data_IF_546834601746
#
_entry.id   IF_546834601746
#
_cell.length_a   1.000
_cell.length_b   1.000
_cell.length_c   1.000
_cell.angle_alpha   90.00
_cell.angle_beta   90.00
_cell.angle_gamma   90.00
#
_symmetry.space_group_name_H-M   'P 1'
#
loop_
_entity.id
_entity.type
_entity.pdbx_description
1 polymer ?
#
# COMPACT_ATOMS: atom_id res chain seq x y z
N UNK A 1 17.73 81.61 -12.77
CA UNK A 1 17.43 81.26 -13.69
C UNK A 1 18.12 79.96 -14.72
N UNK A 2 17.31 79.15 -15.01
CA UNK A 2 17.30 78.06 -15.77
C UNK A 2 16.78 76.92 -15.37
N UNK A 3 16.44 75.94 -15.98
CA UNK A 3 15.04 75.20 -15.51
C UNK A 3 15.74 73.99 -15.82
N UNK A 4 15.07 72.67 -15.83
CA UNK A 4 15.18 70.85 -16.04
C UNK A 4 16.07 70.27 -15.28
N UNK A 5 15.97 68.89 -14.85
CA UNK A 5 14.70 68.29 -15.50
C UNK A 5 13.77 67.22 -14.32
N UNK A 6 12.63 66.92 -14.38
CA UNK A 6 11.84 66.08 -13.52
C UNK A 6 11.90 64.65 -14.71
N UNK A 7 12.29 63.97 -14.22
CA UNK A 7 12.10 62.50 -14.43
C UNK A 7 10.63 61.97 -13.83
N UNK A 8 9.61 61.24 -14.57
CA UNK A 8 8.74 60.93 -14.14
C UNK A 8 9.24 59.25 -14.42
N UNK A 9 8.67 58.43 -12.59
CA UNK A 9 8.74 56.90 -12.30
C UNK A 9 7.72 56.65 -13.41
N UNK A 10 8.24 55.32 -14.25
CA UNK A 10 7.02 54.65 -14.61
C UNK A 10 6.83 53.20 -13.94
N UNK A 11 5.73 53.67 -13.66
CA UNK A 11 4.99 52.38 -13.04
C UNK A 11 4.76 51.16 -13.90
N UNK A 12 5.22 50.40 -14.00
CA UNK A 12 5.16 48.98 -14.33
C UNK A 12 4.43 47.82 -14.03
N UNK A 13 3.28 48.16 -13.61
CA UNK A 13 2.28 47.09 -13.30
C UNK A 13 2.25 45.43 -13.68
N UNK A 14 3.01 44.27 -12.53
CA UNK A 14 3.24 43.12 -13.05
C UNK A 14 1.35 42.56 -12.84
N UNK A 15 1.17 41.80 -13.69
CA UNK A 15 -0.12 41.18 -14.24
C UNK A 15 -0.26 40.02 -13.22
N UNK A 16 -1.37 40.15 -12.59
CA UNK A 16 -1.92 39.50 -11.55
C UNK A 16 -1.94 38.05 -11.76
N UNK A 17 -1.15 36.99 -11.82
CA UNK A 17 -1.10 35.64 -12.03
C UNK A 17 -2.01 34.76 -11.17
N UNK A 18 -3.03 35.02 -11.54
CA UNK A 18 -4.12 34.00 -10.37
C UNK A 18 -3.46 32.63 -10.36
N UNK A 19 -3.62 32.05 -9.28
CA UNK A 19 -2.47 30.48 -8.81
C UNK A 19 -3.62 29.46 -9.67
N UNK A 20 -2.35 29.22 -10.51
CA UNK A 20 -2.91 27.58 -11.40
C UNK A 20 -3.13 26.36 -10.42
N UNK A 21 -4.44 26.05 -10.33
CA UNK A 21 -5.10 24.80 -9.82
C UNK A 21 -3.96 23.53 -10.38
N UNK A 22 -3.10 23.40 -11.30
CA UNK A 22 -2.44 22.74 -11.61
C UNK A 22 -1.27 22.68 -10.26
N UNK A 23 -0.44 23.62 -9.72
CA UNK A 23 0.23 23.35 -8.71
C UNK A 23 -0.33 22.76 -7.71
N UNK A 24 -1.67 22.41 -6.91
CA UNK A 24 -2.26 22.33 -5.92
C UNK A 24 -2.71 20.80 -6.38
N UNK A 25 -2.92 20.57 -7.63
CA UNK A 25 -3.15 19.01 -8.16
C UNK A 25 -1.55 18.21 -8.07
N UNK A 26 -0.43 18.93 -8.52
CA UNK A 26 0.96 18.10 -8.38
C UNK A 26 1.40 18.29 -7.16
N UNK A 27 1.20 19.21 -6.12
CA UNK A 27 1.35 18.94 -4.74
C UNK A 27 0.48 17.66 -4.29
N UNK A 28 -0.72 17.82 -4.29
CA UNK A 28 -1.67 16.39 -4.14
C UNK A 28 -1.47 15.27 -4.67
N UNK A 29 -0.71 15.52 -5.90
CA UNK A 29 -0.58 14.06 -6.46
C UNK A 29 0.99 13.38 -6.28
N UNK A 30 1.92 14.15 -5.83
CA UNK A 30 2.89 14.09 -5.33
C UNK A 30 2.86 13.80 -3.56
N UNK A 31 2.27 13.89 -3.10
CA UNK A 31 2.08 13.51 -1.76
C UNK A 31 0.96 12.59 -1.66
N UNK A 32 0.19 11.86 -2.92
CA UNK A 32 -0.31 10.63 -3.07
C UNK A 32 0.47 9.70 -3.83
N UNK A 33 1.59 9.99 -4.85
CA UNK A 33 2.72 8.81 -4.73
C UNK A 33 3.33 8.70 -3.72
N UNK A 34 3.88 9.28 -2.50
CA UNK A 34 4.38 9.51 -1.73
C UNK A 34 3.39 8.31 -0.93
N UNK A 35 2.64 8.19 -0.77
CA UNK A 35 1.78 7.19 -0.13
C UNK A 35 1.26 6.25 -0.58
N UNK A 36 1.22 6.30 -2.17
CA UNK A 36 1.16 4.80 -2.95
C UNK A 36 2.69 4.53 -3.37
N UNK A 37 3.74 4.80 -3.02
CA UNK A 37 5.19 4.13 -2.84
C UNK A 37 5.29 3.58 -1.41
N UNK A 38 4.32 3.83 -0.37
CA UNK A 38 4.75 3.18 0.98
C UNK A 38 4.61 1.67 0.49
N UNK A 39 5.84 0.95 1.28
CA UNK A 39 5.48 -0.32 1.00
C UNK A 39 4.52 -1.36 1.72
N UNK A 40 3.71 -1.88 1.45
CA UNK A 40 2.71 -2.40 2.06
C UNK A 40 1.64 -1.78 2.83
N UNK A 41 0.95 -0.83 2.12
CA UNK A 41 -0.62 -0.05 2.78
C UNK A 41 -0.64 -0.90 3.72
N UNK A 42 -1.49 -2.07 3.36
CA UNK A 42 -2.45 -2.89 3.81
C UNK A 42 -1.65 -3.41 5.77
N UNK A 43 -0.68 -3.02 5.56
CA UNK A 43 0.03 -3.18 7.21
C UNK A 43 0.00 -1.81 8.01
N UNK A 44 0.06 -1.16 7.19
CA UNK A 44 -0.15 0.51 7.65
C UNK A 44 -1.26 0.88 7.91
N UNK A 45 -2.28 0.62 7.32
CA UNK A 45 -3.79 0.51 7.53
C UNK A 45 -3.86 -0.46 8.96
N UNK A 46 -3.99 -1.72 8.52
CA UNK A 46 -4.18 -2.77 9.63
C UNK A 46 -3.89 -2.11 11.06
N UNK A 47 -2.16 -1.62 10.83
CA UNK A 47 -1.88 -1.08 12.42
C UNK A 47 -2.98 0.34 12.89
N UNK A 48 -3.12 1.38 12.25
CA UNK A 48 -3.98 2.57 12.39
C UNK A 48 -5.36 1.82 12.39
N UNK A 49 -6.09 0.71 12.60
CA UNK A 49 -7.51 0.15 12.40
C UNK A 49 -7.43 -0.51 13.93
N UNK A 50 -6.36 -1.02 14.29
CA UNK A 50 -6.42 -1.64 15.67
C UNK A 50 -6.17 -0.52 16.92
N UNK A 51 -5.15 0.77 16.43
CA UNK A 51 -5.94 2.08 17.66
C UNK A 51 -6.90 2.56 17.29
N UNK A 52 -7.80 2.78 16.24
CA UNK A 52 -9.21 2.98 16.16
C UNK A 52 -10.31 1.69 16.74
N UNK A 53 -9.71 0.70 16.62
CA UNK A 53 -10.41 -1.01 17.60
C UNK A 53 -10.30 -0.17 18.79
N UNK A 54 -9.62 0.11 19.89
CA UNK A 54 -9.06 0.37 21.28
C UNK A 54 -9.38 1.19 21.50
N UNK A 55 -9.47 2.60 20.88
CA UNK A 55 -10.60 3.58 20.77
C UNK A 55 -12.12 3.49 21.27
N UNK A 56 -12.92 2.68 20.44
CA UNK A 56 -14.19 2.24 20.08
C UNK A 56 -14.39 1.38 21.47
N UNK A 57 -13.44 0.74 21.59
CA UNK A 57 -13.33 -0.62 23.23
C UNK A 57 -13.50 0.63 24.69
N UNK A 58 -12.68 1.83 24.20
CA UNK A 58 -12.54 2.44 25.34
C UNK A 58 -13.97 3.71 25.88
N UNK A 59 -14.43 3.93 24.46
CA UNK A 59 -15.94 4.69 24.38
C UNK A 59 -17.21 3.53 24.91
N UNK A 60 -16.98 2.52 24.65
CA UNK A 60 -17.77 1.16 24.78
C UNK A 60 -17.94 0.70 26.49
N UNK A 61 -16.87 0.59 26.79
CA UNK A 61 -16.19 0.46 28.57
C UNK A 61 -17.34 1.50 29.34
N UNK A 62 -16.36 2.43 28.85
CA UNK A 62 -17.46 3.64 29.74
C UNK A 62 -18.94 3.78 29.70
N UNK A 63 -19.52 3.37 28.03
CA UNK A 63 -20.62 3.51 28.45
C UNK A 63 -21.37 2.31 28.68
N UNK A 64 -20.61 1.16 28.70
CA UNK A 64 -21.11 0.13 29.87
C UNK A 64 -21.07 0.25 31.55
N UNK A 65 -20.16 0.88 31.92
CA UNK A 65 -20.28 1.20 33.15
C UNK A 65 -21.58 1.77 33.60
N UNK A 66 -22.49 2.54 32.46
CA UNK A 66 -23.85 2.70 32.82
C UNK A 66 -25.24 1.92 32.86
N UNK A 67 -25.18 1.05 31.95
CA UNK A 67 -26.04 0.31 31.72
C UNK A 67 -25.86 -0.94 31.96
N UNK A 68 -24.44 -1.27 31.80
CA UNK A 68 -24.46 -3.10 32.24
C UNK A 68 -22.92 -3.69 32.45
N UNK A 69 -22.86 -3.19 34.28
CA UNK A 69 -22.04 -3.49 34.48
C UNK A 69 -20.83 -5.01 34.12
N UNK A 70 -21.76 -6.18 34.33
CA UNK A 70 -21.50 -7.02 33.22
C UNK A 70 -20.92 -7.02 32.05
N UNK A 71 -21.03 -6.81 31.53
CA UNK A 71 -20.40 -6.30 29.78
C UNK A 71 -19.25 -5.20 30.41
N UNK A 72 -19.08 -4.38 31.00
CA UNK A 72 -18.15 -3.25 30.75
C UNK A 72 -16.66 -4.49 31.71
N UNK A 73 -17.49 -5.36 32.51
CA UNK A 73 -15.99 -6.72 33.26
C UNK A 73 -15.32 -6.96 32.21
N UNK A 74 -16.69 -8.21 31.15
CA UNK A 74 -16.40 -8.52 30.08
C UNK A 74 -15.51 -7.97 29.06
N UNK A 75 -15.59 -7.12 28.79
CA UNK A 75 -15.04 -6.61 27.45
C UNK A 75 -13.62 -5.78 28.08
N UNK A 76 -13.65 -5.57 29.41
CA UNK A 76 -12.16 -5.32 30.01
C UNK A 76 -11.24 -6.63 30.31
N UNK A 77 -12.09 -8.04 30.91
CA UNK A 77 -11.30 -8.92 31.02
C UNK A 77 -10.81 -9.73 29.69
N UNK A 78 -11.69 -9.29 28.21
CA UNK A 78 -11.01 -9.61 27.14
C UNK A 78 -9.61 -8.86 26.66
N UNK A 79 -9.65 -7.79 26.69
CA UNK A 79 -8.25 -6.52 26.63
C UNK A 79 -7.50 -7.48 27.90
N UNK A 80 -7.35 -7.42 28.48
CA UNK A 80 -6.45 -7.72 30.05
C UNK A 80 -5.80 -9.24 29.53
N UNK A 81 -6.71 -10.02 28.83
CA UNK A 81 -6.57 -11.54 28.81
C UNK A 81 -5.58 -11.38 27.30
N UNK A 82 -6.20 -11.21 26.77
CA UNK A 82 -5.22 -10.29 25.41
C UNK A 82 -4.15 -9.27 25.03
N UNK A 83 -3.37 -9.00 26.52
CA UNK A 83 -1.98 -7.95 26.64
C UNK A 83 -1.65 -9.65 27.45
N UNK A 84 -2.34 -10.42 28.21
CA UNK A 84 -1.10 -11.23 28.88
C UNK A 84 -0.75 -12.22 28.01
N UNK A 85 -1.40 -12.87 26.93
CA UNK A 85 -0.84 -13.58 25.57
C UNK A 85 -0.16 -12.94 24.80
N UNK A 86 -0.01 -11.92 24.39
CA UNK A 86 0.84 -10.95 23.88
C UNK A 86 1.73 -10.94 24.19
N UNK A 87 1.95 -10.42 25.66
CA UNK A 87 2.98 -10.46 26.68
C UNK A 87 4.22 -11.94 26.64
N UNK A 88 3.16 -13.23 26.43
CA UNK A 88 3.52 -14.71 26.38
C UNK A 88 4.58 -14.50 24.83
N UNK A 89 3.34 -14.11 23.87
CA UNK A 89 4.45 -13.95 22.53
C UNK A 89 5.70 -13.65 22.41
N UNK A 90 5.46 -12.23 23.04
CA UNK A 90 7.17 -11.66 22.93
C UNK A 90 8.12 -12.11 24.13
N UNK A 91 7.76 -12.82 25.39
CA UNK A 91 8.24 -13.16 26.01
C UNK A 91 8.73 -14.81 24.97
N UNK A 92 8.13 -15.62 24.35
CA UNK A 92 8.77 -16.85 23.99
C UNK A 92 9.47 -16.50 22.54
N UNK A 93 9.12 -15.42 21.74
CA UNK A 93 9.95 -15.16 20.92
C UNK A 93 11.39 -14.60 20.75
N UNK A 94 11.34 -13.87 21.90
CA UNK A 94 12.38 -13.32 22.83
C UNK A 94 13.61 -14.26 23.80
N UNK A 95 12.76 -15.00 24.14
CA UNK A 95 13.51 -15.62 25.31
C UNK A 95 14.82 -16.01 25.48
N UNK A 96 15.95 -16.09 24.47
CA UNK A 96 17.21 -16.04 24.12
C UNK A 96 17.72 -14.74 23.93
N UNK A 97 17.34 -13.53 24.26
CA UNK A 97 17.45 -12.39 24.12
C UNK A 97 18.42 -11.93 25.60
N UNK A 98 18.59 -11.20 25.57
CA UNK A 98 19.50 -9.77 26.44
C UNK A 98 17.69 -9.35 27.36
N UNK A 99 17.71 -9.50 28.52
CA UNK A 99 16.45 -8.95 29.75
C UNK A 99 15.86 -7.91 29.32
N UNK A 100 17.35 -6.73 29.09
CA UNK A 100 16.77 -5.42 28.65
C UNK A 100 15.83 -5.16 27.22
N UNK A 101 15.77 -6.21 26.15
CA UNK A 101 15.39 -5.75 25.04
C UNK A 101 14.03 -6.83 25.26
N UNK A 102 13.91 -7.53 26.02
CA UNK A 102 12.31 -8.26 26.31
C UNK A 102 11.64 -7.32 26.78
N UNK A 103 12.21 -6.57 28.01
CA UNK A 103 11.49 -5.36 28.81
C UNK A 103 10.94 -4.45 27.83
N UNK A 104 11.93 -4.26 26.90
CA UNK A 104 11.11 -2.72 25.91
C UNK A 104 10.41 -3.55 25.50
N UNK A 105 10.17 -4.70 24.68
CA UNK A 105 8.87 -5.60 23.87
C UNK A 105 7.67 -5.32 24.93
N UNK A 106 7.71 -6.06 25.81
CA UNK A 106 6.62 -5.84 27.08
C UNK A 106 6.01 -4.36 27.35
N UNK A 107 7.01 -3.46 27.18
CA UNK A 107 6.51 -1.98 27.46
C UNK A 107 5.74 -1.26 26.16
N UNK A 108 5.73 -1.47 24.53
CA UNK A 108 5.79 -1.78 23.61
C UNK A 108 4.19 -2.21 23.77
N UNK A 109 3.91 -3.87 23.85
CA UNK A 109 2.77 -4.26 24.55
C UNK A 109 1.99 -3.48 25.54
N UNK A 110 2.53 -3.24 26.70
CA UNK A 110 1.81 -2.67 27.26
C UNK A 110 0.87 -1.34 27.27
N UNK A 111 1.71 -0.60 26.41
CA UNK A 111 1.40 0.83 25.70
C UNK A 111 0.86 0.49 24.75
N UNK A 112 0.33 -0.54 24.27
CA UNK A 112 -0.91 -0.59 23.12
C UNK A 112 0.14 0.18 21.90
N UNK A 113 1.28 -0.02 21.85
CA UNK A 113 2.32 0.61 20.42
C UNK A 113 2.78 -0.77 19.34
N UNK A 114 2.56 -1.68 20.03
CA UNK A 114 3.31 -2.97 19.26
C UNK A 114 2.77 -2.66 18.14
N UNK A 115 1.75 -3.14 17.85
CA UNK A 115 1.12 -2.94 16.30
C UNK A 115 1.57 -2.26 15.27
N UNK A 116 1.67 -1.06 15.78
CA UNK A 116 2.59 0.17 14.91
C UNK A 116 4.58 -0.19 14.88
N UNK A 117 4.79 -0.51 16.07
CA UNK A 117 6.19 -1.25 15.68
C UNK A 117 6.71 -2.40 15.01
N UNK A 118 5.89 -3.33 15.24
CA UNK A 118 5.71 -4.62 14.39
C UNK A 118 5.61 -3.79 12.66
N UNK A 119 4.73 -3.44 12.45
CA UNK A 119 4.12 -3.13 11.27
C UNK A 119 5.18 -2.22 10.52
N UNK A 120 6.15 -1.18 11.37
CA UNK A 120 7.21 -0.77 11.03
C UNK A 120 8.46 -1.63 10.64
N UNK A 121 8.18 -2.93 11.29
CA UNK A 121 9.80 -3.40 11.37
C UNK A 121 9.81 -4.41 10.18
N UNK A 122 8.56 -4.61 9.75
CA UNK A 122 8.01 -5.70 8.46
C UNK A 122 8.28 -4.78 7.15
N UNK A 123 7.72 -3.77 7.31
CA UNK A 123 7.76 -2.23 6.26
C UNK A 123 9.57 -2.33 5.77
N UNK A 124 9.95 -1.85 7.22
CA UNK A 124 11.37 -1.97 7.36
C UNK A 124 12.83 -2.78 6.49
N UNK A 125 11.76 -3.88 6.82
CA UNK A 125 13.10 -5.20 6.44
C UNK A 125 14.40 -4.83 6.62
N UNK A 126 13.83 -5.20 8.84
CA UNK A 126 14.78 -5.22 9.54
C UNK A 126 15.48 -6.27 9.42
N UNK A 127 17.48 -6.73 9.20
CA UNK A 127 17.49 -8.07 9.11
C UNK A 127 17.47 -8.51 10.85
N UNK A 128 17.17 -10.11 10.48
CA UNK A 128 16.69 -10.62 11.42
C UNK A 128 18.08 -10.68 12.88
N UNK A 129 17.47 -10.05 14.11
CA UNK A 129 18.47 -9.78 14.83
C UNK A 129 18.98 -10.93 15.31
N UNK A 130 20.71 -11.14 16.21
CA UNK A 130 20.94 -12.33 16.17
C UNK A 130 20.21 -13.05 17.62
N UNK A 131 19.33 -14.35 17.52
CA UNK A 131 18.98 -15.33 18.36
C UNK A 131 17.71 -14.66 18.20
N UNK A 132 16.91 -14.30 17.50
CA UNK A 132 15.70 -14.20 17.44
C UNK A 132 15.04 -15.79 16.77
N UNK A 133 14.15 -16.24 17.16
CA UNK A 133 13.38 -17.36 16.87
C UNK A 133 12.12 -16.97 16.20
N UNK A 134 11.59 -16.09 15.63
CA UNK A 134 11.03 -15.46 15.02
C UNK A 134 11.19 -14.32 14.07
N UNK A 135 10.57 -14.72 12.34
CA UNK A 135 11.26 -13.33 11.64
C UNK A 135 9.70 -12.06 12.34
N UNK A 136 10.12 -11.06 12.13
CA UNK A 136 9.56 -9.83 12.04
C UNK A 136 8.14 -10.30 11.81
N UNK A 137 8.14 -10.14 10.20
CA UNK A 137 6.69 -10.75 9.69
C UNK A 137 5.82 -11.75 10.56
N UNK A 138 6.41 -12.81 11.03
CA UNK A 138 5.68 -13.82 11.62
C UNK A 138 5.26 -13.28 12.89
N UNK A 139 6.37 -12.13 13.85
CA UNK A 139 5.71 -11.63 14.93
C UNK A 139 4.52 -10.72 15.61
N UNK A 140 4.62 -10.51 14.40
CA UNK A 140 3.43 -9.39 13.64
C UNK A 140 2.32 -10.57 13.79
N UNK A 141 2.37 -12.01 12.87
CA UNK A 141 0.96 -11.97 12.43
C UNK A 141 0.65 -12.90 14.06
N UNK A 142 1.18 -13.33 14.40
CA UNK A 142 1.17 -13.87 16.28
C UNK A 142 0.45 -12.72 17.02
N UNK A 143 1.02 -11.84 16.85
CA UNK A 143 0.19 -10.37 17.52
C UNK A 143 -1.19 -10.49 17.00
N UNK A 144 -1.37 -10.33 15.75
CA UNK A 144 -2.53 -9.88 15.12
C UNK A 144 -3.49 -10.95 15.43
N UNK A 145 -2.86 -12.16 15.69
CA UNK A 145 -4.06 -13.56 15.53
C UNK A 145 -4.50 -13.50 17.25
N UNK A 146 -3.65 -13.14 17.82
CA UNK A 146 -3.83 -13.06 19.61
C UNK A 146 -5.03 -12.04 19.66
N UNK A 147 -4.96 -10.75 18.86
CA UNK A 147 -5.71 -9.86 19.19
C UNK A 147 -7.04 -10.21 18.50
N UNK A 148 -6.90 -10.95 16.81
CA UNK A 148 -8.46 -11.27 16.65
C UNK A 148 -9.11 -12.12 17.29
N UNK A 149 -8.64 -13.14 17.98
CA UNK A 149 -9.03 -14.58 18.78
C UNK A 149 -9.58 -14.32 19.88
N UNK A 150 -8.76 -13.52 20.72
CA UNK A 150 -9.04 -13.25 21.96
C UNK A 150 -9.33 -11.88 22.93
N UNK A 151 -9.63 -10.81 21.43
CA UNK A 151 -10.17 -9.51 22.21
C UNK A 151 -11.35 -9.14 21.09
N UNK A 152 -10.72 -9.21 19.83
CA UNK A 152 -11.78 -9.07 19.08
C UNK A 152 -13.23 -9.58 18.82
N UNK A 153 -12.83 -11.33 18.53
CA UNK A 153 -13.99 -12.19 18.61
C UNK A 153 -15.11 -11.66 19.51
N UNK A 154 -14.01 -12.12 20.81
CA UNK A 154 -15.34 -12.08 22.35
C UNK A 154 -15.81 -10.67 22.18
N UNK A 155 -14.83 -9.61 22.08
CA UNK A 155 -15.59 -8.30 22.29
C UNK A 155 -16.41 -7.79 21.51
N UNK A 156 -16.69 -8.32 20.18
CA UNK A 156 -17.30 -8.24 19.18
C UNK A 156 -18.68 -8.75 19.81
N UNK A 157 -18.96 -9.92 20.13
CA UNK A 157 -20.18 -10.72 20.49
C UNK A 157 -20.61 -10.27 22.04
N UNK A 158 -19.49 -9.95 22.97
CA UNK A 158 -20.02 -9.25 24.00
C UNK A 158 -20.89 -7.59 23.49
N UNK A 159 -20.26 -6.75 22.33
CA UNK A 159 -21.08 -5.75 21.98
C UNK A 159 -22.51 -6.10 21.49
N UNK A 160 -22.59 -6.94 20.58
CA UNK A 160 -24.04 -7.59 20.05
C UNK A 160 -24.62 -8.03 21.40
N UNK A 161 -24.10 -8.58 21.99
CA UNK A 161 -25.19 -9.20 23.34
C UNK A 161 -25.60 -8.00 24.06
N UNK A 162 -24.89 -6.99 24.06
CA UNK A 162 -24.65 -5.95 24.92
C UNK A 162 -25.75 -4.89 23.90
N UNK A 163 -25.53 -5.08 22.90
CA UNK A 163 -26.80 -4.05 21.83
C UNK A 163 -28.21 -4.70 21.97
N UNK A 164 -28.06 -6.25 21.80
CA UNK A 164 -29.52 -6.53 21.87
C UNK A 164 -30.32 -6.52 22.74
N UNK A 165 -29.85 -6.75 24.28
CA UNK A 165 -30.64 -6.70 25.59
C UNK A 165 -31.00 -5.05 26.15
N UNK A 166 -29.73 -4.11 25.83
CA UNK A 166 -30.31 -2.97 26.15
C UNK A 166 -31.05 -1.76 25.18
N UNK A 167 -30.48 -0.71 24.84
CA UNK A 167 -30.93 0.62 24.18
C UNK A 167 -30.03 0.47 23.00
N UNK A 168 -30.90 0.72 22.03
CA UNK A 168 -29.86 1.08 20.70
C UNK A 168 -29.62 2.41 20.57
N UNK A 169 -28.64 2.88 21.15
CA UNK A 169 -27.78 3.78 20.83
C UNK A 169 -26.87 3.94 19.61
N UNK A 170 -27.14 5.59 19.16
CA UNK A 170 -26.06 5.96 17.70
C UNK A 170 -24.95 5.31 18.01
N UNK A 171 -23.94 5.30 19.71
CA UNK A 171 -23.05 5.36 19.89
C UNK A 171 -22.37 3.57 19.47
N UNK A 172 -23.69 3.10 20.58
CA UNK A 172 -23.59 1.49 20.26
C UNK A 172 -23.21 0.69 19.02
N UNK A 173 -24.26 0.86 17.95
CA UNK A 173 -24.55 1.37 16.77
C UNK A 173 -23.31 1.35 15.89
N UNK A 174 -22.89 2.11 15.87
CA UNK A 174 -21.46 2.71 15.29
C UNK A 174 -19.99 1.90 15.98
N UNK A 175 -19.98 2.00 16.80
CA UNK A 175 -19.40 0.88 17.50
C UNK A 175 -19.00 0.01 16.85
N UNK A 176 -20.37 -0.89 17.30
CA UNK A 176 -20.48 -2.84 16.78
C UNK A 176 -20.00 -2.78 15.35
N UNK A 177 -20.92 -1.67 14.16
CA UNK A 177 -20.26 -1.80 13.11
C UNK A 177 -19.07 -1.65 12.61
N UNK A 178 -17.96 -0.34 13.32
CA UNK A 178 -16.48 -0.27 13.10
C UNK A 178 -16.09 -1.70 13.88
N UNK A 179 -16.11 -2.29 14.61
CA UNK A 179 -15.46 -3.56 15.07
C UNK A 179 -15.87 -4.58 14.18
N UNK A 180 -16.91 -4.76 13.51
CA UNK A 180 -16.99 -6.28 12.70
C UNK A 180 -15.97 -5.70 11.41
N UNK A 181 -16.19 -4.38 10.75
CA UNK A 181 -15.49 -4.00 9.87
C UNK A 181 -13.96 -4.03 9.95
N UNK A 182 -13.41 -3.83 11.11
CA UNK A 182 -12.20 -3.65 11.70
C UNK A 182 -11.38 -5.24 11.82
N UNK A 183 -12.54 -5.64 12.74
CA UNK A 183 -12.07 -7.57 12.39
C UNK A 183 -11.98 -8.19 11.19
N UNK A 184 -13.07 -7.46 10.15
CA UNK A 184 -13.37 -8.05 8.64
C UNK A 184 -11.64 -7.77 8.18
N UNK A 185 -11.03 -6.87 8.04
CA UNK A 185 -10.47 -6.01 7.43
C UNK A 185 -9.05 -6.79 8.25
N UNK A 186 -9.17 -6.75 9.18
CA UNK A 186 -7.68 -7.68 9.73
C UNK A 186 -7.61 -8.82 9.42
N UNK A 187 -8.72 -9.23 9.27
CA UNK A 187 -8.98 -10.63 9.14
C UNK A 187 -8.49 -10.97 7.94
N UNK A 188 -9.36 -10.46 6.69
CA UNK A 188 -8.87 -10.45 5.15
C UNK A 188 -7.20 -10.06 5.16
N UNK A 189 -6.58 -9.25 5.60
CA UNK A 189 -4.99 -8.63 5.34
C UNK A 189 -4.36 -9.71 5.92
N UNK A 190 -4.58 -10.20 6.83
CA UNK A 190 -3.39 -11.45 7.24
C UNK A 190 -3.81 -12.57 6.82
N UNK A 191 -5.01 -12.84 6.25
CA UNK A 191 -4.82 -14.01 5.15
C UNK A 191 -4.09 -13.85 3.75
N UNK A 192 -4.47 -12.88 3.07
CA UNK A 192 -3.65 -12.28 2.31
C UNK A 192 -2.44 -12.18 2.76
N UNK A 193 -1.80 -11.83 3.35
CA UNK A 193 -0.20 -11.86 4.14
C UNK A 193 0.22 -13.42 4.02
N UNK A 194 -0.43 -14.32 4.78
CA UNK A 194 -0.03 -15.60 5.05
C UNK A 194 -0.28 -16.31 3.50
N UNK A 195 -0.73 -16.03 2.69
CA UNK A 195 -0.91 -17.12 1.66
C UNK A 195 -0.21 -16.54 0.18
N UNK A 196 0.13 -15.42 0.48
CA UNK A 196 0.62 -14.58 -0.75
C UNK A 196 2.16 -15.09 -0.92
N UNK A 197 2.88 -15.31 -1.82
CA UNK A 197 3.89 -15.27 -2.00
C UNK A 197 4.99 -14.18 -1.35
N UNK A 198 6.23 -14.25 -0.80
CA UNK A 198 6.82 -13.01 -0.52
C UNK A 198 7.06 -11.90 -1.03
N UNK A 199 7.24 -12.27 -2.54
CA UNK A 199 7.85 -11.22 -3.77
C UNK A 199 6.24 -10.62 -3.67
N UNK A 200 5.28 -11.07 -4.24
CA UNK A 200 3.96 -10.10 -4.47
C UNK A 200 3.41 -9.36 -3.25
N UNK A 201 3.67 -9.65 -2.00
CA UNK A 201 2.57 -9.05 -0.66
C UNK A 201 2.66 -7.17 -0.85
N UNK A 202 3.40 -6.85 -1.71
CA UNK A 202 3.77 -5.27 -1.90
C UNK A 202 2.25 -5.16 -2.91
N UNK A 203 1.84 -5.61 -3.67
CA UNK A 203 0.87 -5.98 -4.87
C UNK A 203 -0.15 -5.83 -4.95
N UNK A 204 -0.70 -5.96 -3.31
CA UNK A 204 -2.58 -6.48 -3.40
C UNK A 204 -3.16 -5.04 -2.46
N UNK A 205 -2.71 -4.08 -1.95
CA UNK A 205 -3.00 -2.76 -1.64
C UNK A 205 -2.01 -1.99 -1.92
N UNK A 206 -2.19 -1.01 -3.03
CA UNK A 206 -1.89 0.32 -3.24
C UNK A 206 -2.57 1.06 -3.59
N UNK A 207 -2.51 2.74 -3.67
CA UNK A 207 -2.50 3.94 -3.68
C UNK A 207 -2.56 4.15 -5.14
N UNK A 208 -1.19 3.33 -5.52
CA UNK A 208 -1.23 3.93 -7.10
C UNK A 208 -1.87 3.90 -8.18
N UNK A 209 -2.44 4.42 -9.34
CA UNK A 209 -3.27 4.63 -10.27
C UNK A 209 -2.67 3.24 -11.02
N UNK A 210 -3.25 2.88 -12.41
CA UNK A 210 -3.39 1.96 -13.46
C UNK A 210 -1.82 3.20 -14.11
N UNK A 211 -2.04 3.75 -14.40
CA UNK A 211 -1.56 4.67 -15.05
C UNK A 211 0.11 5.16 -14.29
N UNK A 212 0.40 5.28 -13.09
CA UNK A 212 1.41 5.53 -11.99
C UNK A 212 2.08 4.06 -12.07
N UNK A 213 1.42 3.21 -12.18
CA UNK A 213 2.08 1.52 -11.90
C UNK A 213 2.40 1.25 -13.45
N UNK A 214 1.97 1.47 -14.38
CA UNK A 214 2.56 1.20 -15.78
C UNK A 214 3.60 2.33 -16.22
N UNK A 215 3.42 3.30 -15.86
CA UNK A 215 4.59 4.48 -16.29
C UNK A 215 6.05 3.70 -14.81
N UNK A 216 5.47 3.39 -13.96
CA UNK A 216 6.26 3.04 -12.93
C UNK A 216 7.13 2.02 -13.27
N UNK A 217 6.86 0.70 -13.61
CA UNK A 217 7.09 -0.50 -14.04
C UNK A 217 8.11 -0.24 -15.67
N UNK A 218 7.60 0.54 -16.42
CA UNK A 218 8.46 0.85 -17.62
C UNK A 218 9.69 1.64 -17.28
N UNK A 219 9.71 2.27 -16.46
CA UNK A 219 11.59 3.35 -15.79
C UNK A 219 12.12 2.58 -14.57
N UNK A 220 11.50 1.63 -13.86
CA UNK A 220 11.88 0.49 -13.44
C UNK A 220 12.62 -0.48 -13.80
N UNK A 221 11.57 -1.05 -14.67
CA UNK A 221 11.99 -2.49 -15.65
C UNK A 221 13.53 -2.63 -15.73
N UNK A 222 14.42 -3.79 -15.70
CA UNK A 222 15.71 -3.85 -16.37
C UNK A 222 15.43 -4.96 -17.10
N UNK A 223 14.42 -5.77 -17.41
CA UNK A 223 14.12 -6.28 -18.31
C UNK A 223 13.38 -5.75 -19.58
N UNK A 224 13.82 -5.82 -21.03
CA UNK A 224 13.05 -5.52 -22.14
C UNK A 224 12.19 -5.74 -22.15
N UNK A 225 11.69 -7.47 -22.15
CA UNK A 225 9.93 -7.92 -22.00
C UNK A 225 9.21 -7.57 -20.87
N UNK A 226 9.74 -6.69 -19.99
CA UNK A 226 8.54 -5.91 -19.14
C UNK A 226 8.20 -4.81 -19.36
N UNK A 227 9.41 -3.98 -20.29
CA UNK A 227 9.06 -2.80 -20.73
C UNK A 227 8.30 -2.83 -21.89
N UNK A 228 8.30 -3.83 -23.03
CA UNK A 228 7.37 -3.60 -23.83
C UNK A 228 6.14 -4.30 -23.37
N UNK A 229 6.01 -4.78 -22.58
CA UNK A 229 4.52 -5.08 -21.41
C UNK A 229 3.73 -4.24 -21.33
N UNK A 230 3.95 -2.93 -21.37
CA UNK A 230 3.32 -1.86 -20.70
C UNK A 230 2.21 -1.60 -22.16
N UNK A 231 2.99 -2.10 -23.42
CA UNK A 231 1.84 -1.41 -24.41
C UNK A 231 0.69 -2.51 -24.34
N UNK A 232 0.22 -3.04 -23.79
CA UNK A 232 -0.49 -4.10 -23.82
C UNK A 232 -2.11 -3.42 -22.88
N UNK A 233 -1.61 -2.06 -21.84
CA UNK A 233 -2.43 -1.03 -21.76
C UNK A 233 -2.78 -0.15 -22.03
N UNK A 234 -3.79 -0.33 -22.22
CA UNK A 234 -4.82 1.17 -23.02
C UNK A 234 -3.76 2.32 -22.81
N UNK A 235 -3.93 3.21 -23.92
CA UNK A 235 -2.78 3.34 -24.34
C UNK A 235 -2.64 5.54 -23.35
N UNK A 236 -4.10 5.44 -22.56
CA UNK A 236 -4.28 6.35 -21.67
C UNK A 236 -3.60 6.30 -20.89
N UNK A 237 -2.92 5.17 -20.20
CA UNK A 237 -2.06 4.64 -18.76
C UNK A 237 -0.98 5.08 -19.10
N UNK A 238 -0.06 5.19 -20.42
CA UNK A 238 1.48 5.66 -20.28
C UNK A 238 1.16 6.95 -21.43
N UNK A 239 0.24 7.81 -21.80
CA UNK A 239 0.31 8.69 -22.16
C UNK A 239 0.86 9.68 -22.24
N UNK A 240 1.71 9.60 -21.04
CA UNK A 240 2.57 10.87 -20.33
C UNK A 240 4.15 10.25 -20.66
N UNK A 241 4.12 8.91 -20.89
CA UNK A 241 5.54 8.44 -21.00
C UNK A 241 5.78 8.14 -22.74
N UNK A 242 4.46 8.53 -23.57
CA UNK A 242 4.65 8.00 -25.18
C UNK A 242 6.03 8.47 -25.82
N UNK A 243 6.69 9.43 -25.46
CA UNK A 243 7.60 9.78 -26.02
C UNK A 243 8.78 9.19 -26.07
N UNK A 244 9.34 8.91 -24.52
CA UNK A 244 10.08 7.89 -24.21
C UNK A 244 10.31 6.49 -24.65
N UNK A 245 8.31 6.48 -24.72
CA UNK A 245 8.23 4.95 -25.46
C UNK A 245 8.65 4.41 -26.48
N UNK A 246 8.36 5.62 -27.36
CA UNK A 246 8.94 5.96 -28.92
C UNK A 246 10.43 5.89 -28.80
N UNK A 247 11.20 6.81 -28.45
CA UNK A 247 12.79 6.71 -28.55
C UNK A 247 13.42 5.76 -27.91
N UNK A 248 12.70 4.98 -26.93
CA UNK A 248 13.17 3.58 -26.78
C UNK A 248 13.14 2.37 -27.44
N UNK A 249 11.78 2.32 -27.73
CA UNK A 249 11.57 1.24 -28.89
C UNK A 249 12.61 1.48 -30.18
N UNK A 250 12.61 2.89 -31.02
CA UNK A 250 13.00 2.91 -32.65
C UNK A 250 14.73 2.65 -31.83
N UNK A 251 15.25 2.91 -30.93
CA UNK A 251 16.44 2.35 -30.46
C UNK A 251 16.96 0.98 -30.36
N UNK A 252 16.06 0.02 -30.13
CA UNK A 252 16.23 -1.12 -29.75
C UNK A 252 15.79 -2.05 -30.27
N UNK A 253 14.74 -1.93 -31.36
CA UNK A 253 13.63 -2.82 -32.70
C UNK A 253 14.70 -2.98 -33.60
N UNK A 254 15.41 -2.43 -34.40
CA UNK A 254 16.46 -2.99 -35.07
C UNK A 254 17.52 -4.22 -34.78
N UNK A 255 18.19 -3.99 -32.93
CA UNK A 255 18.69 -5.04 -32.47
C UNK A 255 18.22 -6.17 -32.53
N UNK A 256 16.74 -6.25 -31.71
CA UNK A 256 15.65 -6.90 -31.56
C UNK A 256 15.65 -8.20 -32.87
N UNK A 257 15.12 -7.46 -33.90
CA UNK A 257 15.21 -8.21 -35.49
C UNK A 257 15.99 -8.93 -35.68
N UNK A 258 17.41 -8.27 -35.51
CA UNK A 258 18.91 -8.87 -36.33
C UNK A 258 19.08 -9.87 -35.15
N UNK A 259 18.67 -9.55 -33.99
CA UNK A 259 19.22 -11.25 -33.27
C UNK A 259 18.40 -12.04 -32.95
N UNK A 260 17.18 -12.18 -33.69
CA UNK A 260 15.79 -13.06 -33.27
C UNK A 260 15.78 -13.40 -32.11
N UNK A 261 15.39 -12.20 -30.66
CA UNK A 261 15.59 -12.66 -29.21
C UNK A 261 14.71 -13.20 -29.40
N UNK A 262 14.86 -14.63 -28.35
CA UNK A 262 13.45 -15.46 -28.38
C UNK A 262 12.18 -15.26 -27.46
N UNK A 263 12.35 -13.32 -26.67
CA UNK A 263 11.12 -13.27 -25.62
C UNK A 263 10.51 -12.29 -26.79
N UNK A 264 11.09 -11.86 -28.14
CA UNK A 264 10.40 -11.04 -29.15
C UNK A 264 9.43 -11.55 -30.33
N UNK A 265 8.66 -12.47 -29.68
CA UNK A 265 7.68 -13.09 -30.52
C UNK A 265 6.99 -12.60 -31.26
N UNK A 266 6.19 -13.68 -32.23
CA UNK A 266 5.26 -12.62 -33.45
C UNK A 266 4.22 -12.40 -32.34
N UNK A 267 3.57 -12.79 -31.32
CA UNK A 267 2.51 -11.60 -30.58
C UNK A 267 2.73 -10.60 -29.83
N UNK A 268 4.35 -10.37 -29.29
CA UNK A 268 5.03 -9.48 -28.87
C UNK A 268 5.31 -8.22 -30.12
N UNK A 269 5.60 -9.09 -31.39
CA UNK A 269 5.42 -7.93 -32.69
C UNK A 269 4.59 -6.95 -32.63
N UNK A 270 3.24 -8.21 -32.84
CA UNK A 270 2.04 -7.78 -33.41
C UNK A 270 1.21 -6.49 -32.32
N UNK A 271 2.24 -6.04 -30.99
CA UNK A 271 1.62 -5.16 -30.00
C UNK A 271 2.70 -4.11 -30.19
N UNK A 272 3.58 -4.15 -31.17
CA UNK A 272 4.16 -2.56 -31.37
C UNK A 272 2.41 -1.77 -32.33
N UNK A 273 2.74 -0.89 -31.62
CA UNK A 273 1.87 0.46 -32.47
C UNK A 273 2.25 0.46 -33.62
N UNK A 274 1.64 1.00 -35.20
CA UNK A 274 2.75 1.12 -36.33
C UNK A 274 2.85 2.66 -36.08
N UNK A 275 2.21 3.69 -34.88
CA UNK A 275 2.67 4.89 -35.43
C UNK A 275 3.29 5.46 -34.00
N UNK A 276 4.03 4.70 -33.82
CA UNK A 276 5.69 4.87 -32.58
C UNK A 276 6.72 4.17 -33.72
N UNK A 277 6.64 3.75 -34.66
CA UNK A 277 8.07 2.81 -35.14
C UNK A 277 8.50 4.42 -36.14
N UNK A 278 9.44 4.72 -36.69
CA UNK A 278 9.76 5.81 -37.35
C UNK A 278 10.32 5.29 -38.56
N UNK A 279 10.73 3.88 -38.82
CA UNK A 279 11.02 3.53 -39.94
C UNK A 279 10.12 2.58 -40.37
N UNK A 280 9.62 3.17 -41.76
CA UNK A 280 8.57 2.23 -42.17
C UNK A 280 9.06 0.60 -43.11
N UNK A 281 10.64 0.93 -43.51
CA UNK A 281 10.92 -0.22 -43.84
C UNK A 281 11.11 -1.58 -42.75
N UNK A 282 11.37 -1.28 -41.24
CA UNK A 282 11.36 -2.15 -39.95
C UNK A 282 10.05 -2.84 -40.00
N UNK A 283 9.04 -1.91 -40.26
CA UNK A 283 7.14 -1.67 -39.83
C UNK A 283 6.92 -2.94 -40.98
N UNK A 284 7.61 -2.86 -41.98
CA UNK A 284 6.86 -4.43 -43.02
C UNK A 284 7.97 -5.47 -42.95
N UNK A 285 8.88 -5.12 -42.09
CA UNK A 285 9.95 -6.73 -41.48
C UNK A 285 9.32 -7.30 -40.26
N UNK A 286 8.87 -6.64 -39.51
CA UNK A 286 7.33 -6.79 -38.38
C UNK A 286 6.65 -7.63 -39.28
N UNK A 287 5.86 -7.23 -39.91
CA UNK A 287 4.94 -7.48 -40.33
C UNK A 287 4.52 -8.70 -41.34
N UNK A 288 5.61 -8.46 -42.14
CA UNK A 288 6.07 -9.73 -43.08
C UNK A 288 6.13 -11.18 -42.55
N UNK A 289 7.60 -10.92 -41.45
CA UNK A 289 7.89 -12.28 -40.81
C UNK A 289 6.78 -12.45 -40.07
N UNK A 290 5.78 -11.74 -39.39
CA UNK A 290 4.56 -12.32 -38.23
C UNK A 290 3.09 -13.44 -39.40
N UNK A 291 3.23 -12.54 -40.92
CA UNK A 291 2.54 -13.02 -42.03
C UNK A 291 3.21 -14.62 -42.06
N UNK A 292 4.24 -14.62 -42.79
CA UNK A 292 4.93 -16.17 -43.03
C UNK A 292 4.96 -17.02 -42.03
N UNK A 293 4.96 -16.87 -40.76
CA UNK A 293 5.05 -17.75 -39.66
C UNK A 293 3.59 -18.14 -39.12
N UNK A 294 2.59 -17.52 -39.50
CA UNK A 294 1.52 -17.75 -39.50
C UNK A 294 0.93 -18.65 -40.50
N UNK A 295 1.56 -18.08 -41.51
CA UNK A 295 0.82 -19.47 -42.98
C UNK A 295 1.46 -20.19 -42.78
N UNK A 296 3.06 -20.70 -42.04
CA UNK A 296 3.32 -22.08 -42.03
C UNK A 296 3.41 -23.04 -40.77
N UNK A 297 2.09 -22.47 -39.93
CA UNK A 297 1.97 -23.16 -38.89
C UNK A 297 0.57 -24.05 -39.19
N UNK A 298 -0.15 -23.93 -40.08
CA UNK A 298 -1.30 -24.59 -39.67
C UNK A 298 -1.73 -25.62 -40.70
#
# INVERSE_FOLDING_TARGET
MSSSKIQPALAGAAPNRRPSMGGVRRSFTAQLNKFGNLPNLALIMGAAMSFSDLAFDMVMIIEYFRYSIASAYATIGTIILSLFFQCCVVLVAHRMRKKRYIFRELLYVVTCVKPGVDAYRVVTKQPLPVGAMVTAHEEMMYHRGVELFIECVPGCLIQAIAYVNTQQTTVATLSLLSSILTAAFISASTTIEKDAKPKYRETFMSFKTGSQHVIGTFRTATNERVKIGVMNNHRSLWKEIEEDVRVWLNENLEKWIEEEQEWFNDSVKAMVLDDLVDDPSLLKVLKNQTFMRLSEGE
#
